data_IF_840187617156
#
_entry.id   IF_840187617156
#
_cell.length_a   1.000
_cell.length_b   1.000
_cell.length_c   1.000
_cell.angle_alpha   90.00
_cell.angle_beta   90.00
_cell.angle_gamma   90.00
#
_symmetry.space_group_name_H-M   'P 1'
#
loop_
_entity.id
_entity.type
_entity.pdbx_description
1 polymer ?
#
# COMPACT_ATOMS: atom_id res chain seq x y z
N UNK A 1 34.21 -25.25 38.76
CA UNK A 1 32.97 -24.61 38.67
C UNK A 1 32.40 -25.14 37.12
N UNK A 2 31.22 -25.98 36.98
CA UNK A 2 30.57 -26.13 35.86
C UNK A 2 30.66 -25.46 34.52
N UNK A 3 31.05 -26.42 33.40
CA UNK A 3 31.37 -25.59 32.21
C UNK A 3 29.85 -25.52 31.64
N UNK A 4 29.95 -24.12 31.03
CA UNK A 4 28.37 -23.56 30.43
C UNK A 4 28.74 -24.56 28.74
N UNK A 5 27.65 -25.84 28.76
CA UNK A 5 26.95 -26.35 28.13
C UNK A 5 26.25 -25.55 26.42
N UNK A 6 26.82 -24.99 25.53
CA UNK A 6 25.97 -24.32 24.35
C UNK A 6 25.77 -25.22 23.81
N UNK A 7 23.92 -24.75 23.77
CA UNK A 7 22.72 -25.54 23.39
C UNK A 7 22.97 -25.26 22.04
N UNK A 8 23.00 -26.78 21.46
CA UNK A 8 23.58 -27.20 20.31
C UNK A 8 21.76 -27.68 19.66
N UNK A 9 21.48 -27.00 18.87
CA UNK A 9 19.99 -27.29 17.91
C UNK A 9 18.98 -26.37 18.08
N UNK A 10 18.06 -26.60 17.27
CA UNK A 10 16.84 -25.91 17.50
C UNK A 10 15.56 -27.07 17.86
N UNK A 11 14.88 -26.49 18.89
CA UNK A 11 14.08 -27.86 19.18
C UNK A 11 13.23 -28.47 17.84
N UNK A 12 13.19 -29.99 17.96
CA UNK A 12 12.78 -30.61 16.78
C UNK A 12 10.94 -30.52 16.92
N UNK A 13 11.03 -29.62 16.15
CA UNK A 13 9.01 -29.09 16.15
C UNK A 13 8.85 -27.91 16.40
N UNK A 14 9.65 -27.10 16.35
CA UNK A 14 9.36 -25.55 17.10
C UNK A 14 8.66 -25.22 16.12
N UNK A 15 8.78 -25.31 14.97
CA UNK A 15 7.94 -25.11 13.97
C UNK A 15 7.27 -25.48 12.91
N UNK A 16 6.79 -26.81 13.81
CA UNK A 16 6.08 -27.92 13.22
C UNK A 16 4.53 -27.74 14.12
N UNK A 17 3.35 -27.74 13.74
CA UNK A 17 2.25 -27.91 14.42
C UNK A 17 2.07 -29.22 15.26
N UNK A 18 0.94 -29.50 16.14
CA UNK A 18 0.89 -31.02 16.90
C UNK A 18 0.86 -32.47 15.99
N UNK A 19 0.38 -31.97 14.88
CA UNK A 19 0.25 -32.88 13.84
C UNK A 19 1.65 -33.16 12.68
N UNK A 20 2.60 -32.35 12.83
CA UNK A 20 3.71 -32.66 12.22
C UNK A 20 3.80 -31.93 11.27
N UNK A 21 2.94 -30.89 10.73
CA UNK A 21 2.50 -29.84 9.57
C UNK A 21 3.77 -28.62 9.87
N UNK A 22 4.23 -28.01 8.79
CA UNK A 22 4.75 -26.48 9.02
C UNK A 22 3.61 -25.52 9.75
N UNK A 23 3.93 -24.82 10.94
CA UNK A 23 3.34 -23.69 11.18
C UNK A 23 3.16 -22.92 10.21
N UNK A 24 2.18 -22.21 9.57
CA UNK A 24 1.92 -21.29 8.79
C UNK A 24 2.72 -19.77 9.61
N UNK A 25 3.49 -19.34 9.02
CA UNK A 25 3.69 -18.46 8.76
C UNK A 25 3.02 -17.01 8.94
N UNK A 26 3.02 -16.60 10.24
CA UNK A 26 1.99 -15.64 10.47
C UNK A 26 2.18 -14.35 9.81
N UNK A 27 1.40 -14.35 8.47
CA UNK A 27 1.65 -12.67 7.98
C UNK A 27 1.74 -12.07 8.32
N UNK A 28 2.75 -11.58 8.58
CA UNK A 28 3.02 -10.17 9.42
C UNK A 28 2.80 -8.78 8.56
N UNK A 29 1.73 -8.06 8.47
CA UNK A 29 1.71 -6.92 7.71
C UNK A 29 2.74 -5.84 7.71
N UNK A 30 3.62 -5.22 7.01
CA UNK A 30 4.38 -4.64 6.51
C UNK A 30 3.67 -2.97 6.40
N UNK A 31 4.38 -2.23 6.41
CA UNK A 31 4.03 -0.94 6.53
C UNK A 31 4.88 -0.47 4.78
N UNK A 32 4.68 0.73 3.87
CA UNK A 32 4.91 0.80 2.80
C UNK A 32 6.07 0.76 2.53
N UNK A 33 7.00 1.64 3.69
CA UNK A 33 8.47 1.78 3.90
C UNK A 33 9.11 0.90 3.57
N UNK A 34 8.86 -0.24 3.75
CA UNK A 34 9.59 -1.54 4.32
C UNK A 34 9.40 -2.64 3.37
N UNK A 35 7.96 -2.45 2.38
CA UNK A 35 7.89 -3.32 1.01
C UNK A 35 8.90 -3.74 0.59
N UNK A 36 8.74 -4.47 -0.40
CA UNK A 36 9.58 -4.72 -1.78
C UNK A 36 9.28 -3.63 -2.29
N UNK A 37 10.61 -3.43 -3.31
CA UNK A 37 10.40 -2.60 -4.55
C UNK A 37 9.16 -3.07 -5.55
N UNK A 38 8.84 -3.93 -5.92
CA UNK A 38 8.06 -4.53 -6.34
C UNK A 38 6.52 -4.72 -5.84
N UNK A 39 6.44 -4.68 -4.34
CA UNK A 39 5.21 -4.16 -3.88
C UNK A 39 4.84 -2.93 -3.65
N UNK A 40 6.07 -1.90 -3.61
CA UNK A 40 5.77 -0.73 -3.84
C UNK A 40 5.24 -0.23 -5.14
N UNK A 41 5.91 -0.09 -5.73
CA UNK A 41 5.48 -0.28 -7.40
C UNK A 41 3.99 -0.50 -8.03
N UNK A 42 3.79 -1.73 -7.58
CA UNK A 42 2.00 -2.18 -7.32
C UNK A 42 1.19 -1.43 -6.76
N UNK A 43 1.82 -0.49 -5.47
CA UNK A 43 0.70 -0.20 -4.86
C UNK A 43 0.65 1.45 -5.87
N UNK A 44 1.76 1.49 -6.26
CA UNK A 44 1.92 3.38 -7.02
C UNK A 44 1.50 2.89 -8.42
N UNK A 45 1.09 1.72 -8.95
CA UNK A 45 0.58 1.32 -10.34
C UNK A 45 -1.01 1.47 -9.96
N UNK A 46 -1.24 0.83 -8.90
CA UNK A 46 -2.92 0.86 -8.99
C UNK A 46 -3.38 2.21 -8.61
N UNK A 47 -2.36 3.46 -8.42
CA UNK A 47 -2.73 4.84 -7.86
C UNK A 47 -3.51 5.33 -9.09
N UNK A 48 -3.06 4.85 -10.37
CA UNK A 48 -3.34 5.41 -12.36
C UNK A 48 -3.90 4.72 -12.62
N UNK A 49 -4.06 3.20 -12.87
CA UNK A 49 -5.38 2.57 -13.83
C UNK A 49 -6.25 2.62 -13.48
N UNK A 50 -7.20 2.58 -14.46
CA UNK A 50 -8.33 1.99 -14.50
C UNK A 50 -8.93 0.90 -13.54
N UNK A 51 -8.52 -0.03 -14.07
CA UNK A 51 -8.54 -1.54 -13.54
C UNK A 51 -7.39 -1.73 -12.64
N UNK A 52 -7.34 -2.68 -12.04
CA UNK A 52 -6.39 -3.38 -11.14
C UNK A 52 -6.07 -4.54 -11.93
N UNK A 53 -6.91 -5.16 -12.94
CA UNK A 53 -5.82 -6.51 -14.01
C UNK A 53 -5.18 -5.57 -14.99
N UNK A 54 -4.72 -4.36 -15.16
CA UNK A 54 -4.13 -3.79 -15.92
C UNK A 54 -2.06 -4.06 -14.99
N UNK A 55 -2.41 -3.80 -13.79
CA UNK A 55 -1.53 -4.06 -12.81
C UNK A 55 -0.64 -5.67 -12.85
N UNK A 56 -1.30 -6.38 -13.40
CA UNK A 56 -1.13 -7.93 -13.61
C UNK A 56 -0.49 -8.41 -14.75
N UNK A 57 -0.81 -7.68 -15.57
CA UNK A 57 -0.85 -7.51 -17.01
C UNK A 57 0.78 -6.46 -17.36
N UNK A 58 1.03 -5.96 -16.51
CA UNK A 58 2.80 -4.98 -16.42
C UNK A 58 3.21 -6.20 -15.82
N UNK A 59 3.08 -6.63 -14.98
CA UNK A 59 4.10 -7.82 -14.13
C UNK A 59 4.09 -9.02 -15.32
N UNK A 60 3.58 -8.91 -16.51
CA UNK A 60 4.05 -9.90 -17.45
C UNK A 60 4.71 -9.21 -18.91
N UNK A 61 4.48 -8.06 -18.99
CA UNK A 61 5.36 -7.45 -19.47
C UNK A 61 4.80 -6.16 -20.65
N UNK A 62 3.42 -5.97 -20.25
CA UNK A 62 2.63 -5.27 -20.90
C UNK A 62 2.89 -3.67 -20.72
N UNK A 63 3.49 -2.76 -21.24
CA UNK A 63 3.56 -1.58 -21.09
C UNK A 63 2.37 -0.48 -20.95
N UNK A 64 2.20 0.11 -19.85
CA UNK A 64 1.23 0.96 -19.56
C UNK A 64 0.75 2.54 -20.53
N UNK A 65 -0.29 2.71 -21.17
CA UNK A 65 -0.75 3.54 -22.14
C UNK A 65 -1.49 4.46 -21.60
N UNK A 66 -1.51 5.64 -22.32
CA UNK A 66 -2.39 6.41 -21.99
C UNK A 66 -3.83 6.23 -22.03
N UNK A 67 -4.20 5.65 -22.33
CA UNK A 67 -5.79 4.65 -22.47
C UNK A 67 -6.26 3.90 -21.67
N UNK A 68 -4.88 3.29 -20.54
CA UNK A 68 -4.87 2.64 -19.37
C UNK A 68 -5.32 3.38 -18.25
N UNK A 69 -4.37 4.98 -18.24
CA UNK A 69 -4.78 5.51 -17.27
C UNK A 69 -6.32 6.43 -17.19
N UNK A 70 -6.27 6.59 -15.60
CA UNK A 70 -7.31 7.67 -15.51
C UNK A 70 -7.36 9.10 -16.12
N UNK A 71 -8.18 9.52 -16.05
CA UNK A 71 -8.54 11.16 -16.60
C UNK A 71 -8.36 12.05 -15.95
N UNK A 72 -8.60 12.38 -15.05
CA UNK A 72 -8.93 13.37 -13.97
C UNK A 72 -8.05 13.37 -13.02
N UNK A 73 -7.47 14.14 -12.29
CA UNK A 73 -7.24 14.25 -10.77
C UNK A 73 -7.84 13.34 -9.27
N UNK A 74 -9.12 13.87 -9.72
CA UNK A 74 -10.19 13.43 -8.54
C UNK A 74 -9.98 11.75 -8.60
N UNK A 75 -9.88 11.38 -9.41
CA UNK A 75 -9.91 9.53 -9.70
C UNK A 75 -8.87 8.87 -9.22
N UNK A 76 -7.59 9.36 -9.17
CA UNK A 76 -6.04 9.18 -8.63
C UNK A 76 -6.32 8.76 -7.60
N UNK A 77 -5.48 8.08 -6.42
CA UNK A 77 -5.65 7.59 -5.35
C UNK A 77 -4.85 8.82 -4.14
N UNK A 78 -5.30 9.70 -4.02
CA UNK A 78 -4.00 10.73 -2.63
C UNK A 78 -3.55 9.73 -2.13
N UNK A 79 -3.04 8.75 -1.88
CA UNK A 79 -1.85 7.35 -1.72
C UNK A 79 -0.33 8.19 -2.43
N UNK A 80 -0.75 8.82 -3.77
CA UNK A 80 0.67 9.26 -4.27
C UNK A 80 1.10 10.85 -3.71
N UNK A 81 0.41 11.22 -3.06
CA UNK A 81 0.71 12.59 -2.50
C UNK A 81 1.71 12.07 -1.01
N UNK A 82 1.59 11.12 -0.48
CA UNK A 82 2.67 10.78 0.25
C UNK A 82 3.91 10.87 0.33
N UNK A 83 4.48 11.48 1.30
CA UNK A 83 5.95 11.67 1.37
C UNK A 83 6.93 10.25 1.09
N UNK A 84 6.26 9.34 0.74
CA UNK A 84 7.04 8.03 1.03
C UNK A 84 7.14 7.41 -0.66
N UNK A 85 6.55 8.25 -1.58
CA UNK A 85 6.06 7.73 -2.50
C UNK A 85 6.78 8.23 -3.66
N UNK A 86 7.68 7.51 -4.55
CA UNK A 86 8.44 8.27 -5.55
C UNK A 86 7.82 7.30 -6.68
N UNK A 87 6.91 8.36 -7.41
CA UNK A 87 6.10 8.11 -9.15
C UNK A 87 7.59 7.47 -10.43
N UNK A 88 8.78 7.64 -9.51
CA UNK A 88 9.87 7.03 -10.79
C UNK A 88 9.90 5.99 -10.52
N UNK A 89 9.50 5.21 -9.78
CA UNK A 89 9.47 3.99 -9.98
C UNK A 89 8.88 3.59 -10.78
N UNK A 90 7.67 3.79 -11.15
CA UNK A 90 7.01 2.79 -12.01
C UNK A 90 7.66 3.48 -13.25
N UNK A 91 8.36 4.20 -13.68
CA UNK A 91 8.45 4.92 -15.10
C UNK A 91 8.97 3.68 -15.93
N UNK A 92 9.55 2.66 -15.96
CA UNK A 92 10.32 1.52 -16.69
C UNK A 92 8.87 0.71 -17.19
N UNK A 93 7.80 1.06 -16.92
CA UNK A 93 6.57 0.25 -17.04
C UNK A 93 5.85 1.02 -18.29
N UNK A 94 6.05 2.81 -18.29
CA UNK A 94 5.21 3.54 -18.79
C UNK A 94 5.70 3.77 -20.06
N UNK A 95 4.78 3.93 -21.21
CA UNK A 95 4.94 4.66 -22.28
C UNK A 95 5.80 6.33 -21.71
N UNK A 96 6.50 7.20 -22.72
CA UNK A 96 6.96 8.09 -22.02
C UNK A 96 5.23 9.28 -21.80
N UNK A 97 4.64 9.02 -22.83
CA UNK A 97 3.26 9.94 -23.10
C UNK A 97 2.22 9.13 -21.88
N UNK A 98 2.36 8.40 -21.32
CA UNK A 98 1.62 8.01 -20.29
C UNK A 98 2.63 8.08 -18.81
N UNK A 99 3.75 8.55 -18.78
CA UNK A 99 4.72 8.61 -17.85
C UNK A 99 4.33 10.38 -17.20
N UNK A 100 4.61 11.26 -18.98
CA UNK A 100 3.51 12.70 -18.58
C UNK A 100 2.51 12.68 -17.95
N UNK A 101 1.93 12.24 -18.50
CA UNK A 101 0.17 12.42 -18.28
C UNK A 101 0.32 12.05 -16.48
N UNK A 102 1.27 11.28 -16.13
CA UNK A 102 0.63 10.81 -14.82
C UNK A 102 1.76 11.73 -13.97
N UNK A 103 2.56 12.54 -14.29
CA UNK A 103 3.16 13.34 -13.69
C UNK A 103 2.15 14.49 -13.65
N UNK A 104 1.71 14.89 -14.95
CA UNK A 104 0.91 15.82 -14.47
C UNK A 104 -0.32 15.72 -13.63
N UNK A 105 -0.85 14.53 -13.74
CA UNK A 105 -2.21 14.31 -12.88
C UNK A 105 -1.58 14.74 -11.39
N UNK A 106 -0.37 13.87 -11.17
CA UNK A 106 0.38 14.32 -9.51
C UNK A 106 0.16 15.65 -9.14
N UNK A 107 0.56 16.49 -10.02
CA UNK A 107 1.27 17.63 -9.73
C UNK A 107 -0.40 18.68 -9.77
N UNK A 108 -1.32 18.36 -10.61
CA UNK A 108 -2.10 18.83 -10.68
C UNK A 108 -3.00 18.23 -9.34
N UNK A 109 -3.07 17.10 -8.76
CA UNK A 109 -3.69 17.00 -7.58
C UNK A 109 -3.33 17.40 -6.65
N UNK A 110 -1.68 17.89 -6.14
CA UNK A 110 -1.19 18.22 -5.26
C UNK A 110 -1.37 19.63 -4.83
N UNK A 111 -2.28 20.48 -6.06
CA UNK A 111 -2.38 21.77 -6.18
C UNK A 111 -3.79 21.76 -5.61
N UNK A 112 -4.77 21.25 -5.98
CA UNK A 112 -6.18 20.96 -4.96
C UNK A 112 -5.97 20.62 -3.67
N UNK A 113 -5.04 20.26 -2.57
CA UNK A 113 -4.83 19.82 -1.68
C UNK A 113 -5.74 19.22 -0.95
N UNK A 114 -7.07 18.50 -0.98
CA UNK A 114 -7.80 17.85 -0.73
C UNK A 114 -7.73 16.47 -0.80
N UNK A 115 -8.04 15.67 0.58
CA UNK A 115 -7.71 14.41 0.73
C UNK A 115 -9.18 13.83 1.04
N UNK A 116 -9.67 12.91 -0.08
CA UNK A 116 -10.88 11.86 0.50
C UNK A 116 -10.66 10.91 1.42
N UNK A 117 -11.82 10.42 1.71
CA UNK A 117 -11.87 9.05 2.38
C UNK A 117 -12.14 7.99 1.80
N UNK A 118 -11.25 7.12 1.54
CA UNK A 118 -11.70 5.98 0.30
C UNK A 118 -12.80 5.16 0.03
N UNK A 119 -13.48 5.13 1.16
CA UNK A 119 -14.87 4.66 1.79
C UNK A 119 -15.89 4.53 1.43
N UNK A 120 -16.16 6.52 1.48
CA UNK A 120 -17.33 7.01 1.68
C UNK A 120 -17.26 8.47 0.73
N UNK A 121 -15.92 8.52 0.43
CA UNK A 121 -15.45 9.12 -0.92
C UNK A 121 -15.81 10.99 -0.59
N UNK A 122 -15.75 10.97 0.61
CA UNK A 122 -16.40 12.16 1.32
C UNK A 122 -15.00 13.11 2.24
N UNK A 123 -14.94 14.29 1.93
CA UNK A 123 -13.45 15.02 2.57
C UNK A 123 -13.05 14.93 3.65
N UNK A 124 -11.94 14.42 4.46
CA UNK A 124 -11.28 14.13 5.71
C UNK A 124 -10.93 15.12 6.53
N UNK A 125 -11.08 16.57 5.96
CA UNK A 125 -10.93 17.23 6.40
C UNK A 125 -12.06 18.13 7.37
N UNK A 126 -13.29 17.77 6.78
CA UNK A 126 -14.57 18.26 7.55
C UNK A 126 -15.05 17.90 8.66
N UNK A 127 -14.42 16.28 8.75
CA UNK A 127 -14.76 15.40 9.99
C UNK A 127 -13.31 15.04 10.78
N UNK A 128 -12.57 15.79 11.81
CA UNK A 128 -11.55 15.40 12.32
C UNK A 128 -10.47 13.82 12.89
N UNK A 129 -11.14 13.24 12.23
CA UNK A 129 -11.17 11.92 12.68
C UNK A 129 -10.45 11.02 11.44
N UNK A 130 -9.42 11.00 10.30
CA UNK A 130 -9.22 10.37 9.67
C UNK A 130 -7.68 9.85 9.78
N UNK A 131 -7.30 9.09 9.05
CA UNK A 131 -5.96 8.25 9.20
C UNK A 131 -5.58 7.78 8.50
N UNK A 132 -4.47 7.07 8.03
CA UNK A 132 -3.48 7.04 6.84
C UNK A 132 -3.45 5.28 7.06
N UNK A 133 -4.01 4.63 6.19
CA UNK A 133 -3.34 2.99 6.00
C UNK A 133 -2.04 2.58 5.84
N UNK A 134 -0.77 2.58 6.61
CA UNK A 134 0.52 2.31 7.00
C UNK A 134 1.36 1.82 5.80
N UNK A 135 0.14 0.15 4.74
CA UNK A 135 0.96 -0.39 4.10
C UNK A 135 0.00 0.49 2.42
N UNK A 136 -1.28 0.35 2.48
CA UNK A 136 -1.78 1.53 1.09
C UNK A 136 -1.61 2.62 1.04
N UNK A 137 -1.02 3.11 1.95
CA UNK A 137 -1.76 4.87 2.06
C UNK A 137 -2.64 5.89 1.60
N UNK A 138 -3.74 4.54 1.78
CA UNK A 138 -5.27 5.48 1.64
C UNK A 138 -5.51 5.80 2.98
N UNK A 139 -6.25 6.96 3.10
CA UNK A 139 -6.82 7.77 3.51
C UNK A 139 -8.51 7.30 3.78
N UNK A 140 -9.00 7.18 5.72
CA UNK A 140 -10.22 6.54 5.55
C UNK A 140 -10.83 7.89 6.95
N UNK A 141 -12.56 8.22 7.03
CA UNK A 141 -12.62 8.58 8.49
C UNK A 141 -12.11 7.19 9.44
N UNK A 142 -12.15 7.14 10.63
CA UNK A 142 -12.08 6.75 12.30
C UNK A 142 -13.06 6.03 11.65
N UNK A 143 -14.45 6.17 11.61
CA UNK A 143 -15.69 5.28 11.20
C UNK A 143 -16.16 4.49 10.26
N UNK A 144 -15.28 5.00 9.24
CA UNK A 144 -15.13 4.31 8.05
C UNK A 144 -14.32 3.34 7.79
N UNK A 145 -12.88 3.21 8.56
CA UNK A 145 -12.14 2.12 9.41
C UNK A 145 -13.07 1.38 10.05
N UNK A 146 -14.30 1.69 10.89
CA UNK A 146 -14.85 0.52 11.55
C UNK A 146 -14.07 0.84 13.73
N UNK A 147 -13.72 1.98 13.53
CA UNK A 147 -13.32 2.26 15.03
C UNK A 147 -13.82 3.28 15.59
N UNK A 148 -13.57 3.61 16.92
CA UNK A 148 -14.50 3.96 17.69
C UNK A 148 -13.54 5.64 18.01
N UNK A 149 -12.45 5.38 17.96
CA UNK A 149 -11.64 6.58 18.30
C UNK A 149 -10.07 6.13 17.89
N UNK A 150 -9.27 7.08 17.64
CA UNK A 150 -7.95 7.27 17.31
C UNK A 150 -7.37 6.16 18.26
N UNK A 151 -6.03 5.30 17.53
CA UNK A 151 -4.97 4.74 17.79
C UNK A 151 -4.16 5.11 18.69
N UNK A 152 -3.60 4.47 19.87
CA UNK A 152 -2.44 4.92 20.30
C UNK A 152 -1.05 4.56 19.12
N UNK A 153 -1.23 3.03 18.53
CA UNK A 153 -0.27 2.68 17.76
C UNK A 153 0.18 4.03 16.62
N UNK A 154 1.28 3.81 16.10
CA UNK A 154 1.82 5.01 14.96
C UNK A 154 1.80 4.46 13.50
N UNK A 155 1.46 2.84 14.17
CA UNK A 155 0.97 1.86 12.58
C UNK A 155 -0.65 1.83 12.53
N UNK A 156 -1.29 1.68 11.40
CA UNK A 156 -2.64 1.01 11.53
C UNK A 156 -2.76 0.58 10.02
N UNK A 157 -3.34 -0.63 10.10
CA UNK A 157 -3.65 -1.44 8.31
C UNK A 157 -5.19 -1.10 8.32
N UNK A 158 -5.06 -1.22 7.45
CA UNK A 158 -7.14 -1.18 7.10
C UNK A 158 -6.98 -2.94 6.68
N UNK A 159 -8.42 -3.14 6.93
CA UNK A 159 -9.00 -4.38 6.72
C UNK A 159 -8.28 -5.03 5.76
N UNK A 160 -7.86 -4.39 4.09
CA UNK A 160 -7.84 -5.04 3.09
C UNK A 160 -6.08 -5.34 2.86
N UNK A 161 -5.62 -4.42 3.71
CA UNK A 161 -4.42 -5.01 4.12
C UNK A 161 -3.89 -5.78 5.17
N UNK A 162 -4.51 -6.18 6.13
CA UNK A 162 -4.46 -7.01 6.94
C UNK A 162 -4.54 -8.10 6.86
N UNK A 163 -5.47 -8.75 5.58
CA UNK A 163 -6.08 -10.19 5.49
C UNK A 163 -4.18 -10.79 4.07
#
# INVERSE_FOLDING_TARGET
MPVSIKKRGRPKGQDLTVIGLPKKKKRCTVAFAKQSYHEKQNVILNCFVKDRNIVRDITNGKFLETVDLKMLPEEISHAVLDEAVDIHMIRSFCTEKAFEKITNLVEQKRLQQSWFCSVCSEDTQKNHMSLCCSRCLLWRHIRCAGLTMRLKSKLWFCRECYL
#
